data_IF_746258134749
#
_entry.id   IF_746258134749
#
_cell.length_a   1.000
_cell.length_b   1.000
_cell.length_c   1.000
_cell.angle_alpha   90.00
_cell.angle_beta   90.00
_cell.angle_gamma   90.00
#
_symmetry.space_group_name_H-M   'P 1'
#
loop_
_entity.id
_entity.type
_entity.pdbx_description
1 polymer ?
#
# COMPACT_ATOMS: atom_id res chain seq x y z
N UNK A 1 37.21 17.68 9.62
CA UNK A 1 35.50 17.41 9.70
C UNK A 1 35.14 17.13 8.90
N UNK A 2 34.47 16.02 8.95
CA UNK A 2 34.03 14.70 7.95
C UNK A 2 32.59 15.07 8.48
N UNK A 3 31.75 15.37 7.56
CA UNK A 3 29.85 15.57 7.13
C UNK A 3 29.72 14.12 6.97
N UNK A 4 29.33 13.60 7.86
CA UNK A 4 28.79 12.41 7.65
C UNK A 4 27.44 12.77 6.86
N UNK A 5 27.24 11.84 5.91
CA UNK A 5 26.05 11.83 5.17
C UNK A 5 24.63 11.65 6.09
N UNK A 6 23.44 11.95 6.49
CA UNK A 6 22.30 11.25 7.38
C UNK A 6 22.54 10.23 6.20
N UNK A 7 22.43 8.58 7.26
CA UNK A 7 22.10 6.79 6.87
C UNK A 7 20.22 6.94 5.71
N UNK A 8 21.02 6.94 4.80
CA UNK A 8 19.90 6.01 3.54
C UNK A 8 19.34 4.93 4.27
N UNK A 9 19.70 4.39 5.66
CA UNK A 9 19.03 3.20 6.78
C UNK A 9 17.90 3.81 7.19
N UNK A 10 17.69 5.05 7.44
CA UNK A 10 16.12 5.69 8.07
C UNK A 10 15.48 6.16 7.25
N UNK A 11 15.30 5.51 6.19
CA UNK A 11 13.81 5.76 5.56
C UNK A 11 12.88 5.08 5.64
N UNK A 12 11.58 5.31 5.68
CA UNK A 12 10.58 4.20 6.34
C UNK A 12 10.28 2.93 5.01
N UNK A 13 10.28 2.35 5.52
CA UNK A 13 9.22 1.03 4.59
C UNK A 13 8.45 0.55 4.66
N UNK A 14 7.16 0.58 3.22
CA UNK A 14 6.36 0.86 3.34
C UNK A 14 6.42 -1.32 2.58
N UNK A 15 5.56 -1.96 3.18
CA UNK A 15 5.10 -3.82 2.20
C UNK A 15 3.61 -3.20 2.17
N UNK A 16 3.54 -3.44 0.51
CA UNK A 16 2.26 -4.05 -0.11
C UNK A 16 2.30 -5.64 -0.44
N UNK A 17 0.95 -5.72 0.64
CA UNK A 17 0.92 -7.57 0.44
C UNK A 17 -0.01 -7.67 -0.67
N UNK A 18 -0.40 -8.41 -1.71
CA UNK A 18 -1.38 -9.27 -2.38
C UNK A 18 -1.45 -9.87 -1.72
N UNK A 19 -2.64 -10.77 -1.13
CA UNK A 19 -2.33 -12.57 -0.49
C UNK A 19 -3.95 -12.96 -1.67
N UNK A 20 -3.41 -14.03 -2.92
CA UNK A 20 -4.69 -15.17 -2.96
C UNK A 20 -5.12 -15.69 -1.73
N UNK A 21 -6.17 -16.15 -1.79
CA UNK A 21 -6.69 -16.69 -0.25
C UNK A 21 -7.90 -17.50 -1.17
N UNK A 22 -8.18 -18.93 -0.38
CA UNK A 22 -9.37 -19.64 -1.08
C UNK A 22 -10.55 -19.51 -1.20
N UNK A 23 -11.49 -19.94 -1.91
CA UNK A 23 -12.68 -19.17 -2.51
C UNK A 23 -13.42 -19.18 -0.86
N UNK A 24 -14.13 -18.06 -0.94
CA UNK A 24 -14.98 -17.19 0.03
C UNK A 24 -14.04 -17.62 1.35
N UNK A 25 -12.29 -17.27 1.95
CA UNK A 25 -11.90 -17.27 2.89
C UNK A 25 -11.59 -15.96 3.04
N UNK A 26 -12.02 -15.01 2.41
CA UNK A 26 -11.67 -13.37 2.44
C UNK A 26 -12.10 -12.81 3.78
N UNK A 27 -13.29 -13.23 3.66
CA UNK A 27 -13.97 -12.27 5.38
C UNK A 27 -13.32 -13.12 6.51
N UNK A 28 -12.67 -14.24 6.78
CA UNK A 28 -12.42 -15.07 7.70
C UNK A 28 -10.90 -14.35 8.03
N UNK A 29 -9.98 -14.21 7.23
CA UNK A 29 -8.96 -13.49 7.07
C UNK A 29 -9.12 -12.69 7.62
N UNK A 30 -10.07 -11.60 7.22
CA UNK A 30 -10.35 -10.11 7.74
C UNK A 30 -10.71 -10.25 9.60
N UNK A 31 -11.40 -11.03 9.50
CA UNK A 31 -12.36 -11.11 10.92
C UNK A 31 -11.37 -11.39 11.99
N UNK A 32 -10.06 -12.25 11.10
CA UNK A 32 -8.41 -12.52 12.05
C UNK A 32 -8.08 -11.60 12.05
N UNK A 33 -7.26 -11.34 11.27
CA UNK A 33 -6.55 -9.32 11.15
C UNK A 33 -7.43 -8.79 12.19
N UNK A 34 -8.37 -8.58 12.38
CA UNK A 34 -9.54 -7.38 12.85
C UNK A 34 -9.52 -7.87 14.52
N UNK A 35 -9.26 -9.16 14.67
CA UNK A 35 -9.37 -9.40 16.07
C UNK A 35 -7.91 -9.73 16.44
N UNK A 36 -6.84 -10.11 16.22
CA UNK A 36 -6.16 -11.05 16.33
C UNK A 36 -4.52 -9.79 15.94
N UNK A 37 -4.26 -9.57 14.57
CA UNK A 37 -3.22 -8.92 13.79
C UNK A 37 -2.99 -7.52 14.19
N UNK A 38 -4.32 -6.71 14.35
CA UNK A 38 -3.75 -5.38 13.93
C UNK A 38 -3.08 -5.02 15.46
N UNK A 39 -3.45 -4.70 16.67
CA UNK A 39 -2.48 -4.15 17.46
C UNK A 39 -1.60 -5.30 17.73
N UNK A 40 -1.15 -6.26 17.88
CA UNK A 40 -0.45 -7.26 17.98
C UNK A 40 1.12 -6.88 17.36
N UNK A 41 0.58 -6.43 15.52
CA UNK A 41 1.69 -6.06 15.24
C UNK A 41 1.88 -3.85 15.19
N UNK A 42 1.27 -3.73 15.34
CA UNK A 42 1.27 -1.97 16.03
C UNK A 42 2.18 -2.11 17.60
N UNK A 43 1.71 -3.18 18.18
CA UNK A 43 2.82 -3.55 19.57
C UNK A 43 4.11 -4.16 19.03
N UNK A 44 4.48 -4.57 18.28
CA UNK A 44 5.30 -5.19 17.27
C UNK A 44 6.09 -4.29 16.97
N UNK A 45 6.07 -2.78 16.85
CA UNK A 45 6.92 -1.92 15.36
C UNK A 45 6.26 -2.23 14.32
N UNK A 46 5.16 -2.67 13.94
CA UNK A 46 5.28 -2.64 12.35
C UNK A 46 3.23 -2.15 12.69
N UNK A 47 2.94 -0.85 11.88
CA UNK A 47 1.68 -0.24 11.31
C UNK A 47 0.71 -0.47 10.38
N UNK A 48 -0.40 -1.36 10.21
CA UNK A 48 -0.96 -1.67 8.97
C UNK A 48 -1.48 -0.45 8.90
N UNK A 49 -1.47 0.17 7.95
CA UNK A 49 -2.11 1.30 7.29
C UNK A 49 -3.10 1.26 6.57
N UNK A 50 -3.33 0.04 6.08
CA UNK A 50 -4.24 0.05 4.95
C UNK A 50 -4.81 -1.69 4.89
N UNK A 51 -6.16 -2.00 4.54
CA UNK A 51 -6.84 -3.07 4.76
C UNK A 51 -7.74 -3.11 3.53
N UNK A 52 -8.02 -3.99 2.32
CA UNK A 52 -8.84 -3.79 1.26
C UNK A 52 -9.14 -4.43 1.38
N UNK A 53 -10.19 -5.32 0.43
CA UNK A 53 -11.27 -6.21 -0.71
C UNK A 53 -10.83 -5.19 -1.95
N UNK A 54 -10.90 -6.42 -2.52
CA UNK A 54 -10.27 -6.17 -4.30
C UNK A 54 -11.73 -6.23 -4.52
N UNK A 55 -12.28 -5.65 -4.92
CA UNK A 55 -13.54 -5.64 -5.79
C UNK A 55 -13.38 -6.62 -7.04
N UNK A 56 -13.15 -7.12 -8.06
CA UNK A 56 -12.57 -7.60 -8.74
C UNK A 56 -12.04 -8.80 -8.73
N UNK A 57 -11.64 -9.25 -7.61
CA UNK A 57 -11.53 -10.58 -7.27
C UNK A 57 -11.26 -10.47 -5.68
N UNK A 58 -12.76 -11.59 -5.49
CA UNK A 58 -13.35 -11.79 -4.04
C UNK A 58 -12.35 -12.46 -3.43
N UNK A 59 -11.58 -13.45 -4.04
CA UNK A 59 -10.45 -14.24 -3.35
C UNK A 59 -8.92 -13.36 -2.87
N UNK A 60 -9.01 -12.03 -3.32
CA UNK A 60 -7.74 -11.23 -3.17
C UNK A 60 -7.81 -10.21 -1.98
N UNK A 61 -6.89 -10.44 -1.18
CA UNK A 61 -6.64 -9.59 0.41
C UNK A 61 -5.80 -8.64 0.12
N UNK A 62 -5.88 -7.33 -0.20
CA UNK A 62 -5.05 -6.24 -0.23
C UNK A 62 -4.42 -5.61 0.76
N UNK A 63 -3.32 -5.35 1.43
CA UNK A 63 -2.88 -4.63 2.80
C UNK A 63 -1.61 -4.26 2.54
N UNK A 64 -1.38 -2.93 3.21
CA UNK A 64 -0.21 -2.07 3.56
C UNK A 64 0.49 -1.96 4.94
N UNK A 65 1.72 -2.46 5.11
CA UNK A 65 1.98 -1.92 6.66
C UNK A 65 3.28 -1.29 6.33
N UNK A 66 3.53 -0.23 7.63
CA UNK A 66 4.89 0.36 7.42
C UNK A 66 5.65 0.61 8.71
N UNK A 67 7.16 0.20 8.54
CA UNK A 67 8.09 0.21 9.61
C UNK A 67 8.74 1.75 9.74
N UNK A 68 9.30 2.05 10.78
CA UNK A 68 10.24 3.75 10.70
C UNK A 68 10.95 2.99 9.71
N UNK A 69 12.03 1.91 9.64
CA UNK A 69 12.97 1.82 9.16
C UNK A 69 13.31 0.26 8.64
N UNK A 70 14.28 -0.25 7.37
CA UNK A 70 14.86 -1.50 7.74
C UNK A 70 14.79 -2.31 8.97
N UNK A 71 15.84 -1.09 9.45
CA UNK A 71 16.48 -2.18 10.82
C UNK A 71 15.12 -2.62 11.53
N UNK A 72 14.27 -1.72 11.70
CA UNK A 72 13.39 -1.98 12.68
C UNK A 72 12.16 -2.91 12.03
N UNK A 73 11.95 -3.19 10.81
CA UNK A 73 11.30 -4.03 10.02
C UNK A 73 12.03 -5.66 10.39
N UNK A 74 12.73 -5.46 10.32
CA UNK A 74 13.67 -7.05 10.37
C UNK A 74 13.04 -7.08 12.32
N UNK A 75 13.05 -6.30 13.09
CA UNK A 75 13.01 -6.37 14.64
C UNK A 75 11.35 -6.96 14.66
N UNK A 76 10.43 -5.80 14.53
CA UNK A 76 9.12 -6.22 14.28
C UNK A 76 8.32 -7.49 13.91
N UNK A 77 9.33 -7.67 12.53
CA UNK A 77 8.94 -9.04 11.95
C UNK A 77 9.14 -10.72 12.88
N UNK A 78 10.24 -9.88 13.40
CA UNK A 78 10.96 -11.20 14.58
C UNK A 78 10.24 -11.31 15.65
N UNK A 79 9.89 -10.07 15.85
CA UNK A 79 8.65 -10.54 17.14
C UNK A 79 7.12 -10.84 16.85
N UNK A 80 6.95 -10.12 15.99
CA UNK A 80 5.53 -10.68 15.62
C UNK A 80 5.11 -12.36 15.15
N UNK A 81 6.04 -12.75 14.43
CA UNK A 81 6.37 -13.96 13.98
C UNK A 81 6.60 -15.25 14.72
N UNK A 82 7.59 -14.25 15.64
CA UNK A 82 7.83 -15.40 16.60
C UNK A 82 7.26 -15.30 17.97
N UNK A 83 6.50 -14.05 17.83
CA UNK A 83 5.20 -13.88 19.28
C UNK A 83 4.21 -14.90 19.27
N UNK A 84 3.40 -15.09 20.74
CA UNK A 84 2.51 -15.86 21.06
C UNK A 84 1.58 -16.13 19.85
N UNK A 85 1.00 -14.52 19.81
CA UNK A 85 -0.39 -14.58 19.11
C UNK A 85 -0.29 -15.40 17.69
N UNK A 86 0.96 -15.03 16.85
CA UNK A 86 1.01 -15.50 15.51
C UNK A 86 1.36 -17.30 15.57
N UNK A 87 2.22 -17.65 16.87
CA UNK A 87 2.11 -19.23 17.32
C UNK A 87 0.88 -19.67 17.08
N UNK A 88 -0.44 -18.94 17.98
CA UNK A 88 -1.32 -19.33 17.92
C UNK A 88 -2.60 -19.47 17.00
N UNK A 89 -2.33 -18.41 16.57
CA UNK A 89 -2.88 -18.28 15.06
C UNK A 89 -1.96 -18.62 13.42
N UNK A 90 -1.23 -19.08 13.47
CA UNK A 90 -0.84 -18.98 12.42
C UNK A 90 -1.86 -20.12 11.31
N UNK A 91 -2.18 -21.21 12.31
CA UNK A 91 -2.92 -21.92 11.21
C UNK A 91 -4.09 -21.83 10.70
N UNK A 92 -4.78 -21.01 11.45
CA UNK A 92 -6.02 -20.26 10.75
C UNK A 92 -5.67 -19.28 10.04
N UNK A 93 -4.85 -18.51 9.90
CA UNK A 93 -4.63 -17.81 9.13
C UNK A 93 -4.12 -18.28 7.75
N UNK A 94 -3.04 -19.33 7.97
CA UNK A 94 -2.46 -19.90 6.84
C UNK A 94 -3.28 -20.64 6.47
N UNK A 95 -4.13 -21.47 6.66
CA UNK A 95 -5.62 -21.97 5.87
C UNK A 95 -6.56 -21.51 5.23
N UNK A 96 -6.31 -20.12 5.32
CA UNK A 96 -7.21 -19.16 4.29
C UNK A 96 -6.34 -18.62 3.40
N UNK A 97 -4.96 -19.56 3.16
CA UNK A 97 -4.07 -18.68 2.16
C UNK A 97 -3.83 -19.59 1.10
N UNK A 98 -4.06 -19.46 -0.19
CA UNK A 98 -3.07 -19.87 -1.28
C UNK A 98 -1.95 -19.87 -1.93
N UNK A 99 -1.56 -18.19 -1.46
CA UNK A 99 -0.48 -17.59 -2.03
C UNK A 99 -0.64 -16.33 -1.41
N UNK A 100 0.44 -16.03 -0.17
CA UNK A 100 1.28 -14.64 0.40
C UNK A 100 2.16 -14.15 -0.01
N UNK A 101 2.82 -14.62 -1.02
CA UNK A 101 4.44 -14.00 -1.94
C UNK A 101 4.09 -13.33 -1.89
N UNK A 102 3.30 -12.63 -2.83
CA UNK A 102 3.57 -11.38 -3.94
C UNK A 102 3.27 -9.70 -2.88
N UNK A 103 4.20 -9.59 -2.68
CA UNK A 103 4.59 -8.46 -1.59
C UNK A 103 5.82 -7.71 -2.44
N UNK A 104 5.78 -6.57 -2.33
CA UNK A 104 6.52 -5.18 -2.69
C UNK A 104 7.08 -4.45 -1.25
N UNK A 105 8.41 -4.39 -1.59
CA UNK A 105 9.27 -3.81 -0.33
C UNK A 105 9.17 -2.41 -0.95
N UNK A 106 8.84 -1.19 -0.36
CA UNK A 106 8.34 0.24 -1.06
C UNK A 106 8.63 1.20 -0.30
N UNK A 107 9.11 2.59 -0.62
CA UNK A 107 9.77 3.36 -0.35
C UNK A 107 8.96 4.81 -0.76
N UNK A 108 8.46 5.49 -0.06
CA UNK A 108 7.56 6.88 0.06
C UNK A 108 7.90 7.87 -0.61
N UNK A 109 7.19 8.45 -1.54
CA UNK A 109 7.71 9.59 -2.52
C UNK A 109 7.20 10.97 -1.78
N UNK A 110 8.11 11.67 -1.49
CA UNK A 110 8.15 13.18 -0.80
C UNK A 110 7.59 12.86 0.71
N UNK A 111 7.83 14.47 1.55
CA UNK A 111 6.80 14.45 2.57
C UNK A 111 5.71 14.05 2.61
N UNK A 112 4.45 13.97 1.71
CA UNK A 112 3.01 13.86 1.43
C UNK A 112 2.88 12.47 1.35
N UNK A 113 4.35 11.51 0.92
CA UNK A 113 4.05 10.36 0.57
C UNK A 113 3.15 9.23 1.50
N UNK A 114 2.86 9.67 2.51
CA UNK A 114 2.13 8.87 3.63
C UNK A 114 0.97 9.56 3.14
N UNK A 115 0.07 8.45 3.46
CA UNK A 115 -1.88 8.94 3.82
C UNK A 115 -1.08 10.32 4.92
N UNK A 116 -2.31 11.16 4.48
CA UNK A 116 -2.49 12.79 5.36
C UNK A 116 -2.73 12.24 6.56
N UNK A 117 -3.19 11.18 7.12
CA UNK A 117 -3.00 10.42 8.79
C UNK A 117 -1.76 10.57 9.79
N UNK A 118 -0.93 10.39 8.40
CA UNK A 118 1.04 9.88 8.91
C UNK A 118 2.00 11.16 8.90
N UNK A 119 1.63 12.15 9.31
CA UNK A 119 2.64 13.26 9.30
C UNK A 119 4.13 12.68 9.30
N UNK A 120 5.22 13.51 8.85
CA UNK A 120 6.88 13.09 9.12
C UNK A 120 6.90 12.79 10.59
N UNK A 121 7.59 11.87 11.31
CA UNK A 121 7.78 11.30 12.13
C UNK A 121 7.75 9.85 12.53
N UNK A 122 8.08 9.48 14.27
CA UNK A 122 8.24 8.36 14.56
C UNK A 122 6.69 7.86 14.69
N UNK A 123 6.61 6.64 14.18
CA UNK A 123 5.28 5.93 14.38
C UNK A 123 4.78 6.18 15.67
N UNK A 124 3.94 7.30 15.91
CA UNK A 124 3.73 7.31 17.41
C UNK A 124 2.90 6.41 17.89
N UNK A 125 3.20 5.76 19.07
CA UNK A 125 2.14 4.72 19.79
C UNK A 125 0.53 5.24 19.85
N UNK A 126 0.36 5.86 19.30
CA UNK A 126 -1.26 6.87 18.64
C UNK A 126 -1.86 5.75 17.51
N UNK A 127 -0.99 5.05 16.48
CA UNK A 127 -2.17 4.40 15.48
C UNK A 127 -2.68 3.32 16.35
N UNK A 128 -2.94 2.76 17.24
CA UNK A 128 -3.82 1.49 17.82
C UNK A 128 -5.02 2.80 18.23
N UNK A 129 -4.55 3.86 18.90
CA UNK A 129 -5.69 4.88 19.19
C UNK A 129 -6.46 5.51 18.20
N UNK A 130 -6.40 5.56 17.11
CA UNK A 130 -7.21 5.66 15.63
C UNK A 130 -7.63 4.87 15.22
N UNK A 131 -7.19 3.69 15.10
CA UNK A 131 -8.00 2.32 14.65
C UNK A 131 -9.34 2.33 14.83
N UNK A 132 -10.74 2.32 14.36
CA UNK A 132 -11.95 2.36 14.71
C UNK A 132 -12.21 1.19 15.25
N UNK A 133 -12.80 0.59 16.66
CA UNK A 133 -13.04 -0.31 17.46
C UNK A 133 -13.99 -1.34 16.13
N UNK A 134 -13.94 -2.49 16.67
CA UNK A 134 -14.82 -3.65 15.84
C UNK A 134 -15.70 -3.00 16.13
N UNK A 135 -16.86 -2.44 16.69
CA UNK A 135 -17.96 -2.34 16.27
C UNK A 135 -18.38 -1.24 16.18
N UNK A 136 -17.54 -0.36 15.72
CA UNK A 136 -17.97 1.45 15.20
C UNK A 136 -18.80 1.20 13.68
N UNK A 137 -19.43 2.57 14.04
CA UNK A 137 -20.40 2.80 12.76
C UNK A 137 -19.77 4.13 12.08
N UNK A 138 -18.94 3.89 11.27
CA UNK A 138 -18.18 4.81 10.30
C UNK A 138 -18.68 5.08 8.77
N UNK A 139 -19.79 5.12 8.89
CA UNK A 139 -20.45 5.74 7.30
C UNK A 139 -19.70 4.86 6.69
N UNK A 140 -20.35 5.08 5.23
CA UNK A 140 -19.89 4.64 4.11
C UNK A 140 -18.94 4.76 3.58
N UNK A 141 -17.93 3.68 3.43
CA UNK A 141 -16.32 3.80 3.30
C UNK A 141 -16.25 4.39 1.28
N UNK A 142 -15.02 5.20 1.43
CA UNK A 142 -14.42 5.62 0.03
C UNK A 142 -13.77 3.95 -0.38
N UNK A 143 -14.27 4.67 -1.98
CA UNK A 143 -13.11 3.74 -2.66
C UNK A 143 -11.67 4.14 -3.65
N UNK A 144 -11.45 3.41 -3.58
CA UNK A 144 -9.64 3.26 -3.69
C UNK A 144 -9.23 2.55 -5.26
N UNK A 145 -8.44 3.32 -5.92
CA UNK A 145 -7.73 3.04 -6.98
C UNK A 145 -6.21 2.79 -6.78
N UNK A 146 -5.75 1.82 -7.23
CA UNK A 146 -4.65 1.31 -6.77
C UNK A 146 -3.88 1.11 -8.27
N UNK A 147 -2.66 1.79 -8.96
CA UNK A 147 -2.49 1.62 -10.11
C UNK A 147 -0.49 1.00 -10.06
N UNK A 148 0.14 -0.05 -10.71
CA UNK A 148 1.23 -0.70 -10.43
C UNK A 148 1.88 -0.05 -11.89
N UNK A 149 2.58 0.86 -12.19
CA UNK A 149 3.45 1.00 -13.32
C UNK A 149 4.70 0.10 -13.81
N UNK A 150 5.05 -0.89 -14.46
CA UNK A 150 6.12 -1.56 -14.70
C UNK A 150 7.23 -0.81 -15.46
N UNK A 151 8.40 -0.01 -14.82
CA UNK A 151 9.28 0.32 -15.75
C UNK A 151 10.77 -0.28 -15.92
N UNK A 152 11.00 0.35 -17.00
CA UNK A 152 12.17 0.10 -16.89
C UNK A 152 13.37 0.11 -16.27
N UNK A 153 14.23 -0.96 -15.89
CA UNK A 153 15.32 -0.65 -14.78
C UNK A 153 15.78 0.63 -14.52
N UNK A 154 16.09 1.02 -13.22
CA UNK A 154 16.60 2.33 -12.83
C UNK A 154 15.76 3.66 -13.67
N UNK A 155 14.15 3.49 -13.82
CA UNK A 155 13.78 5.07 -14.37
C UNK A 155 12.84 5.31 -13.37
N UNK A 156 12.36 4.85 -12.41
CA UNK A 156 11.83 5.19 -11.45
C UNK A 156 11.68 6.44 -10.86
N UNK A 157 12.64 7.02 -10.40
CA UNK A 157 13.00 8.32 -9.96
C UNK A 157 12.72 9.47 -11.06
N UNK A 158 12.97 8.93 -12.41
CA UNK A 158 12.71 10.15 -13.56
C UNK A 158 10.86 9.88 -13.57
N UNK A 159 10.82 8.98 -13.58
CA UNK A 159 9.29 8.44 -13.67
C UNK A 159 8.46 9.43 -13.00
N UNK A 160 8.86 9.19 -10.80
CA UNK A 160 8.03 9.94 -10.08
C UNK A 160 8.73 11.61 -10.41
N UNK A 161 9.52 11.99 -10.70
CA UNK A 161 9.26 13.41 -11.26
C UNK A 161 8.58 13.77 -12.34
N UNK A 162 8.71 13.37 -13.50
CA UNK A 162 7.75 12.97 -14.40
C UNK A 162 6.25 13.42 -13.84
N UNK A 163 5.82 12.23 -13.17
CA UNK A 163 4.67 11.62 -12.42
C UNK A 163 3.64 13.00 -11.93
N UNK A 164 4.43 13.81 -10.74
CA UNK A 164 4.57 15.11 -9.89
C UNK A 164 4.45 16.27 -11.07
N UNK A 165 4.89 16.50 -11.61
CA UNK A 165 4.94 17.64 -12.56
C UNK A 165 3.89 17.61 -13.44
N UNK A 166 3.86 15.94 -14.03
CA UNK A 166 2.72 15.79 -15.65
C UNK A 166 1.32 15.24 -15.01
N UNK A 167 1.18 14.22 -14.74
CA UNK A 167 0.41 13.18 -14.02
C UNK A 167 -0.73 13.71 -13.14
N UNK A 168 0.23 13.81 -12.17
CA UNK A 168 -0.64 14.43 -10.57
C UNK A 168 -1.74 15.55 -10.88
N UNK A 169 -0.86 16.67 -11.65
CA UNK A 169 -2.38 17.48 -11.95
C UNK A 169 -3.72 17.36 -13.08
N UNK A 170 -3.48 15.89 -12.92
CA UNK A 170 -4.43 15.81 -14.36
C UNK A 170 -5.34 14.92 -13.36
N UNK A 171 -4.97 14.42 -12.84
CA UNK A 171 -5.47 13.03 -12.05
C UNK A 171 -6.25 13.96 -10.51
N UNK A 172 -5.77 15.37 -10.06
CA UNK A 172 -6.48 15.94 -8.92
C UNK A 172 -7.61 16.86 -9.80
N UNK A 173 -7.78 17.56 -11.25
CA UNK A 173 -8.13 18.11 -11.58
C UNK A 173 -9.43 17.27 -12.12
N UNK A 174 -9.07 15.92 -12.72
CA UNK A 174 -9.88 15.13 -12.71
C UNK A 174 -11.58 14.66 -11.60
N UNK A 175 -10.21 15.05 -10.17
CA UNK A 175 -11.36 15.17 -9.01
C UNK A 175 -10.97 14.08 -8.48
N UNK A 176 -9.52 13.08 -8.69
CA UNK A 176 -9.22 12.68 -7.77
C UNK A 176 -8.16 12.87 -6.20
N UNK A 177 -7.95 11.96 -5.08
CA UNK A 177 -7.29 12.42 -3.89
C UNK A 177 -6.36 11.72 -4.21
N UNK A 178 -5.01 11.86 -4.07
CA UNK A 178 -3.98 10.93 -4.21
C UNK A 178 -3.25 10.34 -2.72
N UNK A 179 -3.50 9.31 -2.07
CA UNK A 179 -3.55 9.03 -0.51
C UNK A 179 -1.93 8.19 -0.36
N UNK A 180 -1.25 7.69 -1.86
CA UNK A 180 -0.01 7.71 -1.64
C UNK A 180 0.31 7.47 -3.13
N UNK A 181 2.39 7.29 -3.09
CA UNK A 181 2.88 7.81 -4.22
C UNK A 181 4.22 6.62 -3.73
N UNK A 182 4.08 5.63 -4.63
CA UNK A 182 5.62 4.54 -3.40
C UNK A 182 6.50 4.32 -5.32
N UNK A 183 8.02 4.35 -5.01
CA UNK A 183 8.51 3.52 -5.72
C UNK A 183 8.88 2.33 -5.12
N UNK A 184 9.55 1.20 -5.73
CA UNK A 184 10.04 0.07 -5.08
C UNK A 184 11.63 0.27 -4.33
N UNK A 185 11.35 0.03 -3.14
CA UNK A 185 12.82 -0.09 -2.54
C UNK A 185 13.80 -1.55 -2.91
N UNK A 186 14.91 -0.61 -3.22
CA UNK A 186 15.68 -1.82 -3.85
C UNK A 186 17.07 -2.08 -2.92
N UNK A 187 16.92 -2.13 -1.94
CA UNK A 187 17.38 -2.61 -0.22
C UNK A 187 17.31 -3.59 -0.23
N UNK A 188 18.01 -4.88 -0.02
CA UNK A 188 17.97 -6.42 -0.05
C UNK A 188 16.84 -6.77 1.04
N UNK A 189 15.99 -7.53 0.79
CA UNK A 189 15.07 -8.47 1.91
C UNK A 189 15.68 -8.96 2.69
N UNK A 190 15.58 -8.34 4.54
CA UNK A 190 16.65 -8.28 5.90
C UNK A 190 15.45 -9.16 7.08
N UNK A 191 14.72 -9.86 6.37
CA UNK A 191 13.81 -11.36 6.65
C UNK A 191 13.78 -12.28 5.97
N UNK A 192 14.27 -13.21 5.66
CA UNK A 192 14.24 -14.25 4.76
C UNK A 192 13.00 -15.20 4.92
N UNK A 193 12.41 -15.12 6.02
CA UNK A 193 11.28 -16.16 6.70
C UNK A 193 10.03 -15.82 5.53
N UNK A 194 10.16 -14.34 5.07
CA UNK A 194 8.76 -13.68 4.31
C UNK A 194 9.29 -13.13 2.98
N UNK A 195 8.99 -13.61 2.06
CA UNK A 195 9.61 -13.42 0.29
C UNK A 195 9.13 -12.27 0.28
N UNK A 196 9.87 -11.63 -0.47
CA UNK A 196 9.33 -10.25 -1.35
C UNK A 196 9.64 -10.52 -2.45
N UNK A 197 8.96 -9.84 -3.60
CA UNK A 197 9.48 -9.37 -4.76
C UNK A 197 10.76 -8.44 -5.24
N UNK A 198 11.87 -9.29 -5.62
CA UNK A 198 12.79 -7.87 -5.76
C UNK A 198 13.02 -7.99 -7.39
N UNK A 199 14.12 -7.44 -7.56
CA UNK A 199 14.55 -6.98 -9.37
C UNK A 199 13.59 -6.12 -10.05
N UNK A 200 12.70 -5.54 -9.49
CA UNK A 200 11.75 -4.85 -10.13
C UNK A 200 11.62 -3.75 -9.88
N UNK A 201 11.19 -2.47 -11.17
CA UNK A 201 11.11 -1.29 -11.33
C UNK A 201 9.95 -1.34 -11.52
N UNK A 202 9.26 -0.28 -10.25
CA UNK A 202 8.03 0.04 -10.54
C UNK A 202 7.45 1.46 -9.71
N UNK A 203 6.53 1.98 -10.25
CA UNK A 203 6.14 3.07 -9.73
C UNK A 203 4.32 2.99 -9.25
N UNK A 204 3.66 3.20 -8.21
CA UNK A 204 2.72 2.78 -7.80
C UNK A 204 1.90 4.16 -6.99
N UNK A 205 0.75 4.18 -7.52
CA UNK A 205 0.05 5.32 -6.70
C UNK A 205 -1.27 4.33 -6.38
N UNK A 206 -2.01 5.36 -5.50
CA UNK A 206 -3.16 5.57 -4.77
C UNK A 206 -4.07 6.56 -4.69
N UNK A 207 -5.15 6.35 -5.31
CA UNK A 207 -6.31 7.28 -5.48
C UNK A 207 -7.67 7.00 -4.11
N UNK A 208 -8.17 7.67 -3.86
CA UNK A 208 -9.33 7.76 -2.99
C UNK A 208 -10.05 8.95 -3.75
N UNK A 209 -11.54 7.85 -3.58
CA UNK A 209 -12.88 8.87 -4.04
C UNK A 209 -13.82 8.37 -3.08
N UNK A 210 -14.66 9.14 -3.02
CA UNK A 210 -16.14 9.32 -2.01
C UNK A 210 -16.78 8.32 -2.11
N UNK A 211 -16.98 7.19 -3.48
CA UNK A 211 -17.61 5.82 -3.67
C UNK A 211 -17.48 6.09 -4.82
N UNK A 212 -18.66 4.85 -5.59
CA UNK A 212 -18.48 4.53 -6.88
C UNK A 212 -18.87 5.61 -7.65
N UNK A 213 -19.84 6.23 -7.40
CA UNK A 213 -20.57 7.59 -8.55
C UNK A 213 -19.23 8.70 -8.77
N UNK A 214 -18.08 9.00 -7.51
CA UNK A 214 -16.85 9.37 -7.48
C UNK A 214 -15.92 8.84 -8.29
N UNK A 215 -15.59 7.92 -8.31
CA UNK A 215 -15.04 6.96 -9.19
C UNK A 215 -15.26 7.32 -10.58
N UNK A 216 -16.66 6.84 -11.16
CA UNK A 216 -17.45 6.77 -12.34
C UNK A 216 -17.13 8.00 -13.00
N UNK A 217 -17.04 9.13 -11.87
CA UNK A 217 -17.34 10.41 -12.85
C UNK A 217 -15.60 11.07 -13.00
N UNK A 218 -14.75 10.37 -12.60
CA UNK A 218 -13.21 10.44 -12.31
C UNK A 218 -12.68 9.61 -13.99
N UNK A 219 -13.44 8.33 -14.04
CA UNK A 219 -13.40 8.29 -15.16
C UNK A 219 -13.71 8.78 -16.51
N UNK A 220 -15.18 9.39 -16.61
CA UNK A 220 -15.52 9.83 -17.65
C UNK A 220 -14.73 11.36 -18.24
N UNK A 221 -14.36 11.83 -16.76
CA UNK A 221 -12.83 13.05 -17.30
C UNK A 221 -12.28 12.82 -17.27
N UNK A 222 -11.62 11.68 -17.03
CA UNK A 222 -10.07 11.33 -18.17
C UNK A 222 -10.38 10.84 -19.49
N UNK A 223 -11.73 10.35 -19.47
CA UNK A 223 -11.78 9.68 -20.91
C UNK A 223 -12.24 11.43 -21.69
N UNK A 224 -12.84 12.21 -21.01
CA UNK A 224 -12.88 13.23 -22.22
C UNK A 224 -12.12 14.43 -22.17
N UNK A 225 -10.61 13.97 -21.50
CA UNK A 225 -9.81 14.99 -21.35
C UNK A 225 -8.71 14.30 -22.66
N UNK A 226 -8.70 15.58 -23.70
CA UNK A 226 -7.61 15.14 -24.61
C UNK A 226 -6.38 15.25 -24.04
N UNK A 227 -5.73 16.28 -22.98
CA UNK A 227 -4.89 16.24 -22.63
C UNK A 227 -4.17 14.95 -21.71
N UNK A 228 -5.28 14.00 -21.21
CA UNK A 228 -5.10 12.69 -20.77
C UNK A 228 -4.95 12.16 -21.79
N UNK A 229 -5.67 11.78 -23.01
CA UNK A 229 -6.07 10.57 -23.79
C UNK A 229 -4.83 10.65 -24.53
N UNK A 230 -4.83 11.90 -25.25
CA UNK A 230 -4.02 12.15 -25.99
C UNK A 230 -2.09 12.36 -26.04
N UNK A 231 -1.79 12.56 -25.02
CA UNK A 231 -0.32 12.93 -24.66
C UNK A 231 -0.48 12.08 -23.05
N UNK A 232 -0.95 12.24 -21.87
CA UNK A 232 -0.36 11.57 -20.91
C UNK A 232 -0.39 10.26 -20.49
N UNK A 233 -1.63 9.80 -21.40
CA UNK A 233 -1.75 8.21 -21.06
C UNK A 233 -0.71 7.40 -21.95
N UNK A 234 -0.98 7.77 -22.99
CA UNK A 234 -0.09 7.02 -24.21
C UNK A 234 1.64 7.13 -23.81
N UNK A 235 1.76 8.57 -23.00
CA UNK A 235 3.37 9.07 -22.31
C UNK A 235 3.24 7.70 -21.22
N UNK A 236 2.42 7.48 -20.23
CA UNK A 236 2.75 6.33 -19.27
C UNK A 236 2.99 5.25 -20.07
N UNK A 237 2.31 4.71 -21.28
CA UNK A 237 2.28 3.44 -22.04
C UNK A 237 3.80 3.11 -22.35
N UNK A 238 4.38 4.40 -22.86
CA UNK A 238 5.77 4.19 -23.77
C UNK A 238 6.75 3.38 -22.21
N UNK A 239 6.22 4.59 -21.16
CA UNK A 239 7.79 4.64 -19.99
C UNK A 239 7.14 2.79 -19.43
N UNK A 240 6.13 2.29 -19.51
CA UNK A 240 6.14 0.98 -18.73
C UNK A 240 6.75 0.07 -19.95
N UNK A 241 7.09 -1.11 -19.37
CA UNK A 241 7.19 -2.30 -20.58
C UNK A 241 6.03 -3.24 -20.45
N UNK A 242 5.59 -3.49 -19.66
CA UNK A 242 4.30 -4.04 -19.61
C UNK A 242 2.75 -3.36 -19.16
N UNK A 243 1.83 -4.27 -19.38
CA UNK A 243 0.20 -3.48 -18.95
C UNK A 243 0.31 -3.07 -17.62
N UNK A 244 0.34 -1.79 -17.60
CA UNK A 244 -0.50 -1.60 -16.24
C UNK A 244 -1.50 -2.46 -14.92
N UNK A 245 -0.86 -3.04 -13.79
CA UNK A 245 -1.92 -3.33 -13.02
C UNK A 245 -3.18 -2.05 -12.37
N UNK A 246 -4.08 -2.23 -12.51
CA UNK A 246 -5.37 -1.39 -11.78
C UNK A 246 -6.10 -1.77 -11.01
N UNK A 247 -6.48 -1.95 -9.52
CA UNK A 247 -6.99 -2.07 -8.61
C UNK A 247 -8.41 -1.58 -7.69
N UNK A 248 -9.55 -2.07 -8.25
CA UNK A 248 -10.23 -1.23 -7.42
C UNK A 248 -10.31 -2.23 -5.69
N UNK A 249 -10.69 -1.18 -5.15
CA UNK A 249 -10.29 -1.19 -3.35
C UNK A 249 -11.18 -0.82 -2.49
N UNK A 250 -11.95 -1.70 -1.72
CA UNK A 250 -12.72 -1.45 -0.57
C UNK A 250 -12.22 -1.71 0.71
N UNK A 251 -11.68 -0.49 1.76
CA UNK A 251 -11.43 -0.28 2.79
C UNK A 251 -12.24 -1.47 4.19
N UNK A 252 -11.63 -2.49 4.22
CA UNK A 252 -11.78 -2.96 5.50
C UNK A 252 -12.76 -2.53 6.45
N UNK A 253 -13.41 -2.66 7.63
CA UNK A 253 -13.97 -1.83 8.91
C UNK A 253 -12.89 -1.33 9.29
N UNK A 254 -11.69 -2.03 9.92
CA UNK A 254 -10.80 -1.65 10.61
C UNK A 254 -9.52 -1.15 9.87
N UNK A 255 -9.38 -0.61 8.58
CA UNK A 255 -8.39 0.40 7.85
C UNK A 255 -8.55 1.45 8.00
N UNK A 256 -6.83 1.90 8.83
CA UNK A 256 -6.82 3.07 8.68
C UNK A 256 -7.25 4.50 7.72
N UNK A 257 -7.08 4.06 6.53
CA UNK A 257 -7.28 4.55 4.96
C UNK A 257 -8.93 4.09 4.53
N UNK A 258 -9.72 5.08 4.46
CA UNK A 258 -11.10 4.88 4.37
C UNK A 258 -11.88 6.21 3.45
#
# INVERSE_FOLDING_TARGET
>A
MTTTTPHALEAPVIELRRYRLHRGARETLIDLFDREFLETQDAAGMSVLAQFRDLDDPDAFVWLRRFEDLSQRAKALHNFYGGPVWAQHKGEANGTMVNSDNVLMLRPLGDGALPSLLGPGPLPDVFGAHRPPPASDLGEPGVFEMTTCYLAPRTDTAFAAWFEDTVSPVLLAAGARIEGRWVVDHRENNFQGLPVREGETLFIWLLRFEGDGALRAFHQKLAASTLWRDQVWPEICKRTWRENEVLRLAPTRRSLLR
#
